data_IF_717323717567
#
_entry.id   IF_717323717567
#
_cell.length_a   1.000
_cell.length_b   1.000
_cell.length_c   1.000
_cell.angle_alpha   90.00
_cell.angle_beta   90.00
_cell.angle_gamma   90.00
#
_symmetry.space_group_name_H-M   'P 1'
#
loop_
_entity.id
_entity.type
_entity.pdbx_description
1 polymer ?
#
# COMPACT_ATOMS: atom_id res chain seq x y z
N UNK A 1 -3.26 6.35 -8.47
CA UNK A 1 -4.36 5.48 -9.28
C UNK A 1 -5.48 6.37 -10.08
N UNK A 2 -6.13 7.07 -9.36
CA UNK A 2 -7.18 7.71 -9.96
C UNK A 2 -6.75 9.16 -10.80
N UNK A 3 -5.67 10.16 -10.07
CA UNK A 3 -5.43 10.86 -10.88
C UNK A 3 -4.33 10.23 -11.92
N UNK A 4 -3.93 9.36 -12.36
CA UNK A 4 -3.24 9.06 -13.10
C UNK A 4 -4.01 8.33 -13.89
N UNK A 5 -5.13 7.60 -13.78
CA UNK A 5 -6.22 7.46 -15.33
C UNK A 5 -7.02 8.38 -15.89
N UNK A 6 -7.37 9.38 -14.93
CA UNK A 6 -7.74 10.86 -15.08
C UNK A 6 -6.62 11.69 -16.18
N UNK A 7 -5.45 11.57 -15.54
CA UNK A 7 -4.01 12.47 -16.77
C UNK A 7 -4.34 11.41 -18.31
N UNK A 8 -4.21 10.25 -18.00
CA UNK A 8 -4.21 9.26 -19.43
C UNK A 8 -5.09 9.24 -20.11
N UNK A 9 -6.74 9.32 -19.33
CA UNK A 9 -8.17 9.13 -20.13
C UNK A 9 -8.42 7.81 -20.74
N UNK A 10 -8.16 6.70 -19.69
CA UNK A 10 -7.77 5.69 -20.23
C UNK A 10 -9.46 4.79 -20.17
N UNK A 11 -10.68 6.00 -19.42
CA UNK A 11 -11.62 5.13 -19.04
C UNK A 11 -12.02 4.58 -17.83
N UNK A 12 -11.04 4.37 -16.87
CA UNK A 12 -10.93 3.36 -15.73
C UNK A 12 -11.23 3.81 -14.27
N UNK A 13 -11.12 5.38 -14.55
CA UNK A 13 -10.98 6.85 -13.15
C UNK A 13 -12.80 6.07 -12.33
N UNK A 14 -13.81 6.35 -13.22
CA UNK A 14 -15.14 5.70 -12.58
C UNK A 14 -14.80 4.56 -11.85
N UNK A 15 -14.13 3.58 -12.15
CA UNK A 15 -14.01 2.26 -11.14
C UNK A 15 -13.20 2.59 -9.77
N UNK A 16 -12.19 3.46 -9.75
CA UNK A 16 -11.93 4.09 -8.82
C UNK A 16 -12.37 4.84 -7.68
N UNK A 17 -13.06 5.68 -8.49
CA UNK A 17 -14.71 6.82 -7.75
C UNK A 17 -15.31 5.92 -7.16
N UNK A 18 -15.88 4.85 -7.62
CA UNK A 18 -16.50 4.05 -7.20
C UNK A 18 -16.31 3.25 -5.93
N UNK A 19 -14.79 2.46 -6.20
CA UNK A 19 -14.33 1.64 -5.15
C UNK A 19 -13.97 2.78 -3.79
N UNK A 20 -13.30 3.95 -4.19
CA UNK A 20 -13.08 5.25 -2.77
C UNK A 20 -14.31 5.47 -2.23
N UNK A 21 -15.84 5.78 -3.11
CA UNK A 21 -16.56 6.00 -2.65
C UNK A 21 -17.47 5.00 -1.48
N UNK A 22 -17.34 3.75 -2.25
CA UNK A 22 -17.47 2.67 -1.37
C UNK A 22 -16.52 2.33 0.22
N UNK A 23 -15.32 2.33 -0.34
CA UNK A 23 -14.71 2.40 0.98
C UNK A 23 -15.15 3.47 1.64
N UNK A 24 -15.10 4.66 1.58
CA UNK A 24 -15.23 6.28 1.94
C UNK A 24 -16.87 5.79 2.88
N UNK A 25 -17.75 5.48 2.40
CA UNK A 25 -19.09 4.67 2.87
C UNK A 25 -19.10 3.56 4.19
N UNK A 26 -18.31 2.45 3.33
CA UNK A 26 -18.34 1.54 4.56
C UNK A 26 -17.21 2.01 5.93
N UNK A 27 -16.35 2.85 5.86
CA UNK A 27 -15.40 3.32 6.44
C UNK A 27 -16.56 4.20 7.88
N UNK A 28 -16.90 5.11 7.15
CA UNK A 28 -18.03 6.00 8.10
C UNK A 28 -19.11 5.30 8.52
N UNK A 29 -19.62 4.30 7.91
CA UNK A 29 -20.54 3.76 8.75
C UNK A 29 -20.25 2.82 9.87
N UNK A 30 -19.01 1.38 9.63
CA UNK A 30 -18.01 1.48 10.83
C UNK A 30 -17.37 2.14 11.74
N UNK A 31 -17.47 3.60 11.30
CA UNK A 31 -16.64 4.77 12.87
C UNK A 31 -18.13 5.08 13.90
N UNK A 32 -19.22 4.83 13.05
CA UNK A 32 -20.37 5.11 13.86
C UNK A 32 -20.63 3.97 14.90
N UNK A 33 -20.15 3.07 14.84
CA UNK A 33 -20.30 1.90 15.20
C UNK A 33 -19.75 2.04 16.79
N UNK A 34 -20.42 2.72 17.96
CA UNK A 34 -19.51 2.49 19.23
C UNK A 34 -18.73 1.12 19.55
N UNK A 35 -17.62 1.23 19.50
CA UNK A 35 -16.49 0.19 20.08
C UNK A 35 -16.72 0.33 21.47
N UNK A 36 -17.46 -1.13 22.72
CA UNK A 36 -17.33 -1.15 23.97
C UNK A 36 -15.79 -0.26 24.62
N UNK A 37 -15.91 0.32 25.63
CA UNK A 37 -14.33 1.02 26.25
C UNK A 37 -14.22 -0.76 27.11
N UNK A 38 -13.06 -1.62 26.06
CA UNK A 38 -12.76 -2.76 26.39
C UNK A 38 -11.17 -2.59 26.24
N UNK A 39 -10.50 -2.69 27.09
CA UNK A 39 -8.69 -2.79 27.19
C UNK A 39 -8.34 -3.74 26.02
N UNK A 40 -7.55 -3.24 25.53
CA UNK A 40 -7.27 -4.12 24.08
C UNK A 40 -6.17 -5.01 24.81
N UNK A 41 -5.88 -5.86 24.63
CA UNK A 41 -4.46 -7.05 24.96
C UNK A 41 -3.85 -7.16 23.25
N UNK A 42 -2.17 -7.32 23.30
CA UNK A 42 -2.10 -7.97 22.19
C UNK A 42 -2.50 -8.81 21.21
N UNK A 43 -3.60 -9.54 21.43
CA UNK A 43 -4.18 -10.71 20.73
C UNK A 43 -4.95 -9.68 19.80
N UNK A 44 -5.51 -8.55 19.98
CA UNK A 44 -7.03 -8.04 19.66
C UNK A 44 -5.88 -6.82 18.40
N UNK A 45 -4.73 -6.35 18.51
CA UNK A 45 -3.64 -5.43 17.94
C UNK A 45 -3.30 -6.94 16.46
N UNK A 46 -3.05 -7.92 16.68
CA UNK A 46 -2.87 -8.73 15.83
C UNK A 46 -3.77 -9.15 15.35
N UNK A 47 -5.40 -8.97 15.64
CA UNK A 47 -6.59 -9.47 14.46
C UNK A 47 -6.89 -8.31 13.63
N UNK A 48 -6.80 -7.14 14.42
CA UNK A 48 -6.81 -5.90 13.80
C UNK A 48 -5.87 -5.94 12.51
N UNK A 49 -4.80 -5.85 13.12
CA UNK A 49 -3.91 -5.49 11.66
C UNK A 49 -4.48 -7.22 10.66
N UNK A 50 -4.36 -8.36 11.11
CA UNK A 50 -4.56 -9.09 10.00
C UNK A 50 -5.90 -8.88 9.24
N UNK A 51 -6.65 -7.81 10.22
CA UNK A 51 -7.95 -8.03 9.43
C UNK A 51 -8.08 -6.58 8.52
N UNK A 52 -7.30 -5.93 8.67
CA UNK A 52 -6.98 -4.73 7.66
C UNK A 52 -6.64 -5.26 6.39
N UNK A 53 -5.24 -6.05 6.57
CA UNK A 53 -4.70 -6.38 5.80
C UNK A 53 -5.90 -7.31 4.43
N UNK A 54 -6.63 -8.28 5.25
CA UNK A 54 -7.70 -9.01 4.48
C UNK A 54 -8.31 -7.53 3.48
N UNK A 55 -9.17 -7.10 4.18
CA UNK A 55 -9.97 -5.71 4.22
C UNK A 55 -9.34 -4.81 2.77
N UNK A 56 -7.95 -4.80 3.19
CA UNK A 56 -7.46 -4.16 1.96
C UNK A 56 -6.94 -4.30 0.97
N UNK A 57 -6.70 -5.49 0.80
CA UNK A 57 -6.62 -6.80 -0.44
C UNK A 57 -8.26 -6.68 -1.30
N UNK A 58 -8.80 -7.32 -0.46
CA UNK A 58 -10.42 -7.19 -0.83
C UNK A 58 -11.17 -5.95 -1.61
N UNK A 59 -10.97 -4.79 -0.70
CA UNK A 59 -11.21 -3.28 -1.51
C UNK A 59 -10.61 -2.78 -2.29
N UNK A 60 -8.94 -3.12 -2.87
CA UNK A 60 -8.28 -3.01 -3.44
C UNK A 60 -7.96 -3.84 -4.59
N UNK A 61 -8.77 -4.78 -5.18
CA UNK A 61 -8.98 -5.83 -5.94
C UNK A 61 -10.36 -5.45 -7.06
N UNK A 62 -11.41 -4.48 -6.03
CA UNK A 62 -11.96 -4.02 -6.74
C UNK A 62 -11.81 -3.20 -8.42
N UNK A 63 -11.52 -2.34 -8.49
CA UNK A 63 -11.64 -1.28 -9.03
C UNK A 63 -10.83 -2.38 -10.74
N UNK A 64 -9.19 -3.34 -10.02
CA UNK A 64 -8.93 -3.89 -10.81
C UNK A 64 -10.15 -4.87 -11.67
N UNK A 65 -10.92 -5.62 -10.67
CA UNK A 65 -11.89 -6.47 -11.71
C UNK A 65 -12.85 -5.68 -12.11
N UNK A 66 -13.47 -4.73 -11.96
CA UNK A 66 -14.40 -3.74 -12.68
C UNK A 66 -14.08 -3.22 -14.51
N UNK A 67 -12.56 -3.10 -14.47
CA UNK A 67 -12.17 -2.82 -15.83
C UNK A 67 -12.29 -3.71 -16.59
N UNK A 68 -12.87 -5.65 -16.37
CA UNK A 68 -12.75 -6.24 -17.26
C UNK A 68 -11.43 -6.73 -17.48
N UNK A 69 -10.09 -6.81 -17.37
CA UNK A 69 -9.03 -6.96 -17.86
C UNK A 69 -8.88 -8.67 -17.19
N UNK A 70 -9.19 -8.26 -15.72
CA UNK A 70 -8.98 -9.99 -15.09
C UNK A 70 -10.49 -10.95 -15.46
N UNK A 71 -10.01 -12.10 -15.58
CA UNK A 71 -10.81 -12.84 -15.96
C UNK A 71 -11.71 -13.09 -15.24
N UNK A 72 -11.26 -13.25 -13.48
CA UNK A 72 -12.00 -13.50 -12.34
C UNK A 72 -11.92 -12.23 -11.24
N UNK A 73 -12.68 -12.30 -9.85
CA UNK A 73 -12.27 -11.40 -8.86
C UNK A 73 -11.34 -12.32 -8.25
N UNK A 74 -11.07 -13.44 -8.09
CA UNK A 74 -10.32 -13.93 -7.64
C UNK A 74 -8.23 -13.80 -8.41
N UNK A 75 -8.60 -13.60 -9.81
CA UNK A 75 -7.85 -12.97 -10.10
C UNK A 75 -6.69 -11.56 -9.49
N UNK A 76 -8.26 -11.09 -9.85
CA UNK A 76 -7.51 -9.90 -9.20
C UNK A 76 -7.12 -9.30 -7.66
N UNK A 77 -7.60 -10.29 -7.04
CA UNK A 77 -7.52 -10.41 -5.58
C UNK A 77 -6.41 -11.28 -5.24
N UNK A 78 -5.52 -12.09 -6.18
CA UNK A 78 -4.67 -12.83 -6.52
C UNK A 78 -3.32 -11.56 -6.91
N UNK A 79 -3.62 -10.85 -7.28
CA UNK A 79 -2.53 -9.83 -8.02
C UNK A 79 -2.47 -8.59 -7.21
N UNK A 80 -3.74 -8.22 -6.69
CA UNK A 80 -3.38 -7.04 -4.80
C UNK A 80 -3.06 -7.91 -3.94
N UNK A 81 -3.14 -9.30 -3.92
CA UNK A 81 -2.57 -9.68 -2.45
C UNK A 81 -1.04 -9.66 -2.73
N UNK A 82 -0.62 -10.23 -3.94
CA UNK A 82 0.87 -10.53 -4.42
C UNK A 82 1.75 -8.98 -3.97
N UNK A 83 0.71 -7.97 -4.97
CA UNK A 83 0.77 -6.60 -5.04
C UNK A 83 1.32 -6.45 -3.05
N UNK A 84 0.30 -6.22 -2.08
CA UNK A 84 0.45 -5.72 -1.03
C UNK A 84 1.63 -6.43 -0.01
N UNK A 85 1.96 -7.38 -0.45
CA UNK A 85 2.60 -8.34 0.01
C UNK A 85 4.18 -8.92 -0.48
N UNK A 86 4.44 -7.64 -1.27
CA UNK A 86 5.57 -7.64 -2.08
C UNK A 86 5.83 -8.89 -2.97
N UNK A 87 5.51 -10.03 -3.22
CA UNK A 87 5.66 -11.07 -3.41
C UNK A 87 6.34 -10.98 -5.15
N UNK A 88 5.47 -10.52 -5.58
CA UNK A 88 5.47 -9.92 -6.70
C UNK A 88 5.10 -11.03 -8.07
N UNK A 89 4.44 -11.80 -7.96
CA UNK A 89 3.88 -13.19 -8.71
C UNK A 89 2.73 -12.65 -9.28
N UNK A 90 2.82 -12.88 -10.80
CA UNK A 90 1.26 -11.73 -11.50
C UNK A 90 0.52 -12.98 -12.28
N UNK A 91 -0.61 -12.78 -12.54
CA UNK A 91 -1.19 -14.11 -13.07
C UNK A 91 -1.71 -13.36 -14.56
N UNK A 92 -1.39 -12.27 -14.66
CA UNK A 92 -0.97 -11.47 -16.41
C UNK A 92 0.53 -12.08 -17.24
N UNK A 93 0.11 -12.39 -18.69
CA UNK A 93 0.76 -12.92 -19.09
C UNK A 93 1.66 -11.05 -20.18
N UNK A 94 0.56 -9.93 -20.34
CA UNK A 94 1.01 -8.86 -21.09
C UNK A 94 0.55 -7.72 -20.69
N UNK A 95 0.71 -7.27 -18.93
CA UNK A 95 0.47 -6.26 -18.37
C UNK A 95 0.96 -5.36 -19.75
N UNK A 96 1.40 -5.04 -20.48
CA UNK A 96 1.36 -3.06 -21.51
C UNK A 96 -0.36 -3.17 -22.05
N UNK A 97 -0.84 -4.00 -22.22
CA UNK A 97 -2.54 -3.80 -22.85
C UNK A 97 -3.51 -3.06 -21.41
N UNK A 98 -2.85 -2.95 -20.01
CA UNK A 98 -3.62 -2.57 -18.99
C UNK A 98 -3.89 -1.25 -19.13
N UNK A 99 -4.71 -0.45 -18.50
CA UNK A 99 -5.03 0.88 -18.33
C UNK A 99 -3.69 1.41 -17.39
N UNK A 100 -3.42 2.27 -17.42
CA UNK A 100 -2.18 3.34 -16.61
C UNK A 100 -2.70 3.51 -15.22
N UNK A 101 -4.21 3.88 -14.99
CA UNK A 101 -4.31 3.41 -13.43
C UNK A 101 -4.22 2.66 -12.81
N UNK A 102 -4.64 1.46 -13.54
CA UNK A 102 -4.51 -0.33 -12.84
C UNK A 102 -2.90 -0.69 -12.46
N UNK A 103 -1.86 -0.06 -13.72
CA UNK A 103 -0.84 -0.32 -13.84
C UNK A 103 -0.02 0.25 -13.00
N UNK A 104 -0.60 1.95 -12.71
CA UNK A 104 0.22 2.30 -11.22
C UNK A 104 -0.45 1.77 -10.21
N UNK A 105 -1.67 0.99 -9.65
CA UNK A 105 -2.83 0.84 -8.62
C UNK A 105 -1.73 -0.15 -8.29
N UNK A 106 -1.21 -1.08 -9.21
CA UNK A 106 -0.33 -2.59 -8.94
C UNK A 106 0.92 -2.21 -8.00
N UNK A 107 1.75 -1.40 -9.37
CA UNK A 107 3.06 -0.68 -8.49
C UNK A 107 2.60 -0.41 -7.22
N UNK A 108 2.06 0.55 -7.09
CA UNK A 108 1.88 1.45 -5.31
C UNK A 108 1.40 0.37 -4.38
N UNK A 109 0.62 -1.06 -4.98
CA UNK A 109 0.27 -1.70 -3.34
C UNK A 109 1.97 -2.12 -3.72
N UNK A 110 2.66 -2.21 -3.94
CA UNK A 110 4.25 -3.06 -3.86
C UNK A 110 4.67 -1.55 -2.67
N UNK A 111 4.59 -0.63 -3.33
CA UNK A 111 5.10 0.05 -2.61
C UNK A 111 4.56 0.34 -0.79
N UNK A 112 2.95 0.82 -0.56
CA UNK A 112 2.41 0.11 0.38
C UNK A 112 3.02 -0.49 1.41
N UNK A 113 2.62 -1.62 0.51
CA UNK A 113 3.55 -3.10 1.05
C UNK A 113 5.10 -3.04 1.77
N UNK A 114 5.73 -2.56 1.14
CA UNK A 114 6.92 -2.39 1.50
C UNK A 114 7.25 -2.33 2.70
N UNK A 115 6.54 -0.96 2.89
CA UNK A 115 6.53 -0.56 4.28
C UNK A 115 5.79 -0.71 5.56
N UNK A 116 4.43 -2.08 5.07
CA UNK A 116 3.59 -2.51 6.16
C UNK A 116 3.40 -1.67 6.13
N UNK A 117 1.31 -2.01 6.24
CA UNK A 117 0.68 -1.04 6.94
C UNK A 117 0.74 -1.12 8.46
N UNK A 118 1.51 -1.72 9.27
CA UNK A 118 1.63 -1.51 10.65
C UNK A 118 1.81 0.00 11.01
N UNK A 119 3.18 0.54 10.18
CA UNK A 119 4.17 1.50 10.52
C UNK A 119 3.19 2.63 9.90
N UNK A 120 2.32 2.48 8.62
CA UNK A 120 1.07 3.67 8.27
C UNK A 120 0.57 3.89 9.24
N UNK A 121 -0.25 3.22 9.85
CA UNK A 121 -1.43 3.51 11.07
C UNK A 121 -0.91 3.86 12.22
N UNK A 122 0.50 3.39 12.32
CA UNK A 122 1.18 3.60 13.72
C UNK A 122 1.78 5.29 13.45
N UNK A 123 1.82 5.96 12.46
CA UNK A 123 1.89 7.09 12.11
C UNK A 123 1.02 8.12 11.65
N UNK A 124 -0.56 7.59 11.42
CA UNK A 124 -1.62 8.01 11.08
C UNK A 124 -2.69 8.39 12.63
N UNK A 125 -2.38 7.48 13.53
CA UNK A 125 -3.16 7.32 14.73
C UNK A 125 -2.48 8.46 15.79
N UNK A 126 -3.43 8.99 16.32
CA UNK A 126 -3.33 10.47 16.96
C UNK A 126 -2.78 9.34 18.20
N UNK A 127 -1.97 9.53 19.07
CA UNK A 127 -1.64 9.31 20.43
C UNK A 127 -2.45 10.10 21.37
N UNK A 128 -3.64 9.95 21.20
CA UNK A 128 -4.71 10.52 22.14
C UNK A 128 -4.76 9.16 23.33
N UNK A 129 -3.99 9.28 24.32
CA UNK A 129 -4.17 8.75 25.53
C UNK A 129 -3.19 8.08 26.24
N UNK A 130 -3.12 8.62 27.10
CA UNK A 130 -2.32 8.15 28.59
C UNK A 130 -2.85 6.50 28.66
N UNK A 131 -3.99 5.96 28.23
CA UNK A 131 -4.25 4.89 28.60
C UNK A 131 -3.69 3.72 27.86
N UNK A 132 -3.39 4.23 26.70
CA UNK A 132 -2.21 2.96 25.74
C UNK A 132 -1.08 3.21 26.13
N UNK A 133 -0.62 4.01 27.53
CA UNK A 133 0.73 3.81 28.30
C UNK A 133 0.39 2.25 29.21
N UNK A 134 -0.91 2.35 29.96
CA UNK A 134 -1.10 1.41 30.87
C UNK A 134 -1.05 0.25 30.48
N UNK A 135 -1.45 0.03 28.96
CA UNK A 135 -0.99 -1.32 28.54
C UNK A 135 0.01 -2.15 28.62
N UNK A 136 0.88 -1.29 28.21
CA UNK A 136 2.48 -1.62 27.68
C UNK A 136 3.12 -1.43 29.49
N UNK A 137 2.57 -0.72 30.15
CA UNK A 137 3.34 -0.77 30.95
C UNK A 137 2.77 -2.23 32.45
N UNK A 138 1.73 -2.75 32.14
CA UNK A 138 0.85 -3.52 32.57
C UNK A 138 2.04 -5.22 32.10
N UNK A 139 2.41 -5.01 30.64
CA UNK A 139 3.16 -6.56 30.42
C UNK A 139 4.79 -6.21 30.56
N UNK A 140 5.20 -5.28 30.60
CA UNK A 140 6.50 -4.76 30.87
C UNK A 140 7.09 -4.08 32.19
N UNK A 141 7.70 -5.51 33.03
CA UNK A 141 7.61 -5.01 34.27
C UNK A 141 9.37 -4.08 34.25
N UNK A 142 9.05 -2.63 34.53
CA UNK A 142 10.38 -1.76 34.20
C UNK A 142 10.40 -0.45 33.94
N UNK A 143 10.93 0.35 34.44
CA UNK A 143 11.09 2.00 33.95
C UNK A 143 11.12 2.53 32.66
N UNK A 144 11.60 1.07 31.72
CA UNK A 144 11.51 1.34 30.17
C UNK A 144 9.97 1.48 29.30
N UNK A 145 9.31 1.14 29.37
CA UNK A 145 8.07 0.94 28.93
C UNK A 145 7.20 2.15 28.71
N UNK A 146 7.51 3.55 29.73
CA UNK A 146 6.90 4.48 29.02
C UNK A 146 8.07 5.68 28.06
N UNK A 147 9.18 5.08 27.85
CA UNK A 147 9.85 5.84 26.38
C UNK A 147 9.61 5.21 25.78
N UNK A 148 9.79 3.64 25.24
CA UNK A 148 9.71 3.05 24.06
C UNK A 148 8.06 3.27 22.66
N UNK A 149 7.18 4.08 23.74
CA UNK A 149 5.90 3.98 22.21
C UNK A 149 6.15 5.61 21.43
N UNK A 150 6.97 7.03 22.60
CA UNK A 150 7.14 7.99 21.67
C UNK A 150 8.55 7.63 20.33
N UNK A 151 9.18 6.51 21.19
CA UNK A 151 10.16 6.42 20.19
C UNK A 151 10.12 5.33 19.22
N UNK A 152 9.15 4.69 19.34
CA UNK A 152 8.87 4.26 18.00
C UNK A 152 8.35 4.67 16.63
N UNK A 153 7.42 5.45 17.60
CA UNK A 153 6.54 6.83 16.25
C UNK A 153 7.64 7.44 15.17
N UNK A 154 8.58 7.80 16.22
CA UNK A 154 9.75 8.35 15.66
C UNK A 154 10.73 7.88 14.64
N UNK A 155 10.79 6.67 15.40
CA UNK A 155 12.01 5.42 14.48
C UNK A 155 10.70 5.29 13.15
N UNK A 156 9.48 5.36 13.26
CA UNK A 156 8.47 4.85 12.41
C UNK A 156 8.78 6.33 11.14
N UNK A 157 8.64 7.02 11.95
CA UNK A 157 8.63 8.60 10.91
C UNK A 157 10.27 8.51 10.24
N UNK A 158 11.16 8.68 10.59
CA UNK A 158 12.33 8.24 10.18
C UNK A 158 12.63 7.23 8.90
N UNK A 159 11.64 5.90 9.21
CA UNK A 159 12.44 4.57 8.44
C UNK A 159 11.17 5.11 7.10
N UNK A 160 10.06 5.78 7.41
CA UNK A 160 9.43 6.00 6.27
C UNK A 160 9.89 6.86 5.29
N UNK A 161 10.49 8.25 6.33
CA UNK A 161 11.29 9.69 5.33
C UNK A 161 12.28 8.97 4.78
N UNK A 162 13.56 8.27 5.03
CA UNK A 162 13.90 7.44 4.35
C UNK A 162 13.56 6.48 3.29
N UNK A 163 13.23 5.86 3.42
CA UNK A 163 11.97 4.86 2.41
C UNK A 163 11.54 5.96 1.58
N UNK A 164 10.75 6.81 1.79
CA UNK A 164 10.62 7.46 0.55
C UNK A 164 11.35 8.77 -0.30
N UNK A 165 12.74 9.46 0.32
CA UNK A 165 13.41 9.59 0.36
C UNK A 165 14.02 8.76 -0.87
N UNK A 166 14.16 7.55 -0.65
CA UNK A 166 15.02 6.57 -1.25
C UNK A 166 14.06 6.29 -2.92
N UNK A 167 13.15 6.18 -3.01
CA UNK A 167 12.07 6.27 -3.61
C UNK A 167 12.91 7.31 -4.78
N UNK A 168 11.88 8.39 -4.05
CA UNK A 168 12.58 9.59 -5.05
C UNK A 168 13.98 9.92 -5.85
N UNK A 169 14.88 9.41 -5.38
CA UNK A 169 15.78 9.30 -5.42
C UNK A 169 16.28 8.90 -6.70
N UNK A 170 15.60 7.20 -6.43
CA UNK A 170 15.34 6.04 -7.66
C UNK A 170 14.40 6.23 -8.84
N UNK A 171 13.70 7.19 -8.35
CA UNK A 171 12.49 7.69 -9.82
C UNK A 171 13.46 8.99 -10.21
N UNK A 172 14.41 9.94 -9.62
CA UNK A 172 14.97 10.99 -10.26
C UNK A 172 16.44 9.58 -11.26
N UNK A 173 17.31 9.31 -11.04
CA UNK A 173 17.94 8.45 -11.36
C UNK A 173 17.42 7.55 -12.59
N UNK A 174 15.92 6.90 -12.61
CA UNK A 174 15.66 6.33 -13.94
C UNK A 174 15.06 7.43 -14.54
N UNK A 175 14.71 8.74 -14.89
CA UNK A 175 14.27 9.61 -15.11
C UNK A 175 15.99 10.15 -16.32
N UNK A 176 16.77 10.01 -15.69
CA UNK A 176 18.17 10.54 -16.15
C UNK A 176 18.66 9.20 -16.85
N UNK A 177 18.13 7.92 -16.30
CA UNK A 177 18.27 6.91 -17.75
C UNK A 177 17.31 6.75 -18.63
N UNK A 178 17.10 7.68 -18.79
CA UNK A 178 16.14 7.37 -20.14
C UNK A 178 14.56 6.99 -20.01
N UNK A 179 14.20 6.36 -18.88
CA UNK A 179 12.70 5.79 -18.76
C UNK A 179 11.53 7.33 -18.72
N UNK A 180 10.77 6.78 -19.05
CA UNK A 180 9.03 7.83 -19.50
C UNK A 180 9.17 7.76 -17.92
N UNK A 181 8.23 9.35 -17.54
CA UNK A 181 7.93 9.76 -16.18
C UNK A 181 7.01 8.45 -15.39
N UNK A 182 5.82 7.56 -16.53
CA UNK A 182 5.12 6.60 -15.61
C UNK A 182 6.13 5.47 -15.27
N UNK A 183 6.82 5.08 -16.60
CA UNK A 183 7.61 3.44 -15.87
C UNK A 183 8.38 4.05 -14.94
N UNK A 184 9.21 5.27 -14.75
CA UNK A 184 9.83 5.66 -13.77
C UNK A 184 8.79 5.24 -12.08
N UNK A 185 8.04 5.90 -12.30
CA UNK A 185 7.06 5.87 -11.52
C UNK A 185 6.91 4.27 -10.62
N UNK A 186 5.97 3.80 -11.49
CA UNK A 186 6.07 2.28 -11.60
C UNK A 186 6.81 1.36 -11.09
N UNK A 187 8.52 1.89 -11.84
CA UNK A 187 9.14 1.04 -11.93
C UNK A 187 10.33 1.07 -10.19
N UNK A 188 10.14 2.67 -10.22
CA UNK A 188 10.65 2.99 -8.36
C UNK A 188 9.62 2.51 -7.48
N UNK A 189 8.58 1.93 -7.48
CA UNK A 189 7.40 1.56 -6.54
C UNK A 189 7.55 0.03 -6.47
N UNK A 190 7.58 -0.67 -7.46
CA UNK A 190 8.21 -1.76 -7.81
C UNK A 190 9.51 -2.58 -6.87
N UNK A 191 10.24 -1.48 -7.22
CA UNK A 191 11.83 -1.81 -6.84
C UNK A 191 11.56 -1.62 -5.37
N UNK A 192 11.52 -0.16 -4.82
CA UNK A 192 11.06 -0.07 -3.81
C UNK A 192 10.66 -0.98 -2.49
N UNK A 193 9.52 -1.49 -2.80
CA UNK A 193 8.61 -2.42 -2.51
C UNK A 193 9.33 -3.61 -2.63
N UNK A 194 10.28 -3.79 -3.19
CA UNK A 194 10.83 -5.31 -3.25
C UNK A 194 10.03 -6.53 -4.19
N UNK A 195 8.68 -5.90 -4.96
CA UNK A 195 7.70 -6.81 -5.20
C UNK A 195 8.41 -7.15 -7.24
N UNK A 196 8.42 -6.19 -7.55
CA UNK A 196 8.94 -6.53 -9.45
C UNK A 196 7.66 -6.42 -10.34
N UNK A 197 6.81 -5.80 -9.70
CA UNK A 197 5.74 -5.73 -10.88
C UNK A 197 6.16 -4.40 -11.63
N UNK A 198 5.68 -4.87 -13.20
CA UNK A 198 6.41 -4.01 -14.32
C UNK A 198 5.21 -3.90 -15.22
N UNK A 199 5.67 -2.39 -16.30
CA UNK A 199 4.69 -1.84 -17.05
C UNK A 199 4.87 -2.92 -18.08
N UNK A 200 5.72 -3.57 -18.43
CA UNK A 200 6.04 -4.25 -19.97
C UNK A 200 6.11 -6.14 -19.29
N UNK A 201 5.78 -6.72 -19.82
CA UNK A 201 6.73 -8.20 -20.26
C UNK A 201 7.89 -8.50 -20.20
N UNK A 202 8.70 -7.19 -21.13
CA UNK A 202 10.57 -7.53 -21.09
C UNK A 202 10.82 -6.93 -19.73
N UNK A 203 10.09 -6.00 -19.10
CA UNK A 203 10.34 -5.09 -17.77
C UNK A 203 11.97 -4.14 -18.20
N UNK A 204 12.42 -3.90 -16.95
CA UNK A 204 13.38 -2.80 -17.15
C UNK A 204 14.62 -3.16 -18.75
N UNK A 205 14.26 -4.71 -19.24
CA UNK A 205 15.29 -5.28 -20.20
C UNK A 205 15.33 -4.04 -21.42
N UNK A 206 13.78 -3.85 -21.67
CA UNK A 206 13.29 -3.35 -22.74
C UNK A 206 13.68 -1.96 -23.17
N UNK A 207 14.48 -1.49 -21.91
CA UNK A 207 14.84 0.19 -22.27
C UNK A 207 16.20 0.19 -22.82
N UNK A 208 17.08 -0.93 -22.97
CA UNK A 208 18.08 -1.23 -23.75
C UNK A 208 19.61 0.00 -23.17
N UNK A 209 19.42 0.35 -21.90
CA UNK A 209 20.15 1.44 -21.56
C UNK A 209 21.51 0.68 -20.74
N UNK A 210 22.60 1.28 -20.53
CA UNK A 210 23.74 0.88 -20.06
C UNK A 210 23.53 1.52 -18.52
N UNK A 211 22.73 1.75 -18.18
CA UNK A 211 22.33 2.72 -16.96
C UNK A 211 21.43 2.01 -15.92
#
# INVERSE_FOLDING_TARGET
>A
SLIVSLIYGDGDAMYFIGTIAFAAIAGFILSCVKAPERKMGSRDGYCIVALAWIIICIIGAVPLFLTGQFRSYWSALFEIVSGFTTTGASVLSNPEYLPHGVLFWRSFTHWVGGMGVLVFVLMIMPMENENSMHLIRAEVPGPVAGKLVPRMKKTSIILYGIYTAMTAILIVLLLFGGMNVFDAFATAFGTAGTGGFATSSVGIAGYDSAY
#
